data_IF_633718147050
#
_entry.id   IF_633718147050
#
_cell.length_a   1.000
_cell.length_b   1.000
_cell.length_c   1.000
_cell.angle_alpha   90.00
_cell.angle_beta   90.00
_cell.angle_gamma   90.00
#
_symmetry.space_group_name_H-M   'P 1'
#
loop_
_entity.id
_entity.type
_entity.pdbx_description
1 polymer ?
#
# COMPACT_ATOMS: atom_id res chain seq x y z
N UNK A 1 -1.99 -15.86 0.05
CA UNK A 1 -1.57 -16.67 -1.74
C UNK A 1 -2.47 -17.89 -1.06
N UNK A 2 -3.06 -18.16 -2.31
CA UNK A 2 -3.49 -19.98 -1.90
C UNK A 2 -2.57 -21.03 -2.11
N UNK A 3 -1.00 -20.40 -2.12
CA UNK A 3 -0.11 -21.46 -1.71
C UNK A 3 1.25 -20.56 -1.34
N UNK A 4 1.59 -20.93 -0.31
CA UNK A 4 2.87 -20.56 0.21
C UNK A 4 4.41 -21.11 -0.25
N UNK A 5 5.48 -21.10 -0.53
CA UNK A 5 6.64 -21.31 -0.03
C UNK A 5 6.89 -22.84 0.49
N UNK A 6 6.37 -22.70 1.32
CA UNK A 6 6.30 -23.71 2.51
C UNK A 6 5.59 -25.02 1.93
N UNK A 7 4.37 -24.99 1.28
CA UNK A 7 3.25 -25.75 0.24
C UNK A 7 4.18 -26.43 -0.64
N UNK A 8 4.89 -25.45 -1.25
CA UNK A 8 5.94 -25.89 -2.51
C UNK A 8 6.85 -27.02 -2.23
N UNK A 9 7.62 -26.19 -1.00
CA UNK A 9 8.81 -27.44 -0.51
C UNK A 9 8.48 -28.54 -0.37
N UNK A 10 7.38 -29.12 0.60
CA UNK A 10 6.38 -30.06 1.20
C UNK A 10 5.61 -30.52 -0.13
N UNK A 11 5.46 -30.23 -1.47
CA UNK A 11 4.65 -30.99 -2.01
C UNK A 11 5.19 -32.38 -2.60
N UNK A 12 4.29 -33.34 -2.21
CA UNK A 12 4.65 -34.81 -2.99
C UNK A 12 3.26 -34.84 -3.83
N UNK A 13 4.16 -35.99 -5.10
CA UNK A 13 3.73 -36.30 -6.32
C UNK A 13 3.46 -37.64 -6.44
N UNK A 14 2.77 -38.07 -6.87
CA UNK A 14 2.75 -39.79 -7.27
C UNK A 14 3.57 -39.88 -8.18
N UNK A 15 4.06 -41.31 -8.42
CA UNK A 15 5.03 -41.09 -9.45
C UNK A 15 3.86 -42.55 -9.97
N UNK A 16 4.14 -42.41 -11.72
CA UNK A 16 3.67 -43.21 -12.50
C UNK A 16 4.45 -43.22 -13.81
N UNK A 17 4.32 -44.58 -14.25
CA UNK A 17 5.43 -45.42 -15.53
C UNK A 17 5.52 -44.77 -16.41
N UNK A 18 5.37 -43.14 -16.20
CA UNK A 18 5.78 -42.02 -17.70
C UNK A 18 5.19 -40.88 -17.45
N UNK A 19 6.23 -40.69 -15.67
CA UNK A 19 5.82 -39.52 -15.23
C UNK A 19 7.55 -38.45 -15.32
N UNK A 20 7.48 -37.17 -14.98
CA UNK A 20 8.53 -36.24 -15.32
C UNK A 20 9.56 -36.71 -14.31
N UNK A 21 11.03 -36.35 -14.19
CA UNK A 21 12.24 -36.84 -13.99
C UNK A 21 12.08 -36.37 -12.33
N UNK A 22 11.57 -36.99 -11.33
CA UNK A 22 11.26 -36.30 -9.96
C UNK A 22 12.80 -35.67 -9.71
N UNK A 23 13.69 -35.78 -9.69
CA UNK A 23 15.03 -34.57 -9.30
C UNK A 23 15.13 -33.55 -9.66
N UNK A 24 14.16 -33.47 -11.00
CA UNK A 24 14.61 -32.62 -11.94
C UNK A 24 13.54 -31.70 -11.46
N UNK A 25 12.19 -32.55 -11.35
CA UNK A 25 10.88 -31.90 -10.65
C UNK A 25 11.04 -31.06 -9.31
N UNK A 26 11.77 -31.71 -8.35
CA UNK A 26 12.33 -30.81 -7.43
C UNK A 26 12.99 -29.94 -7.02
N UNK A 27 14.22 -29.88 -7.89
CA UNK A 27 14.83 -28.79 -8.33
C UNK A 27 14.14 -27.41 -8.60
N UNK A 28 12.94 -27.95 -9.83
CA UNK A 28 12.14 -26.81 -10.09
C UNK A 28 11.61 -26.24 -9.08
N UNK A 29 10.55 -26.95 -8.00
CA UNK A 29 9.86 -26.50 -7.09
C UNK A 29 10.74 -25.96 -5.90
N UNK A 30 12.42 -25.87 -5.95
CA UNK A 30 12.77 -25.03 -4.96
C UNK A 30 13.15 -23.48 -5.28
N UNK A 31 13.52 -23.76 -6.79
CA UNK A 31 13.37 -22.60 -7.59
C UNK A 31 11.97 -21.42 -7.49
N UNK A 32 11.09 -22.36 -7.54
CA UNK A 32 9.74 -21.57 -7.49
C UNK A 32 9.21 -21.15 -6.06
N UNK A 33 9.66 -21.86 -4.72
CA UNK A 33 9.77 -22.00 -3.83
C UNK A 33 10.09 -20.70 -3.18
N UNK A 34 11.74 -20.31 -3.59
CA UNK A 34 12.08 -19.11 -3.64
C UNK A 34 11.89 -17.80 -3.83
N UNK A 35 11.97 -18.11 -5.22
CA UNK A 35 11.17 -17.12 -6.30
C UNK A 35 9.49 -16.44 -5.58
N UNK A 36 8.66 -17.38 -5.22
CA UNK A 36 7.33 -17.15 -4.27
C UNK A 36 7.69 -16.51 -2.73
N UNK A 37 8.74 -17.00 -2.44
CA UNK A 37 8.94 -16.73 -0.94
C UNK A 37 9.42 -14.74 -1.38
N UNK A 38 10.76 -14.93 -2.08
CA UNK A 38 10.95 -13.28 -2.28
C UNK A 38 9.98 -12.25 -2.95
N UNK A 39 8.65 -12.82 -3.83
CA UNK A 39 7.77 -12.23 -4.37
C UNK A 39 6.82 -12.31 -2.58
N UNK A 40 6.37 -12.63 -1.96
CA UNK A 40 5.28 -12.51 -0.92
C UNK A 40 6.31 -11.40 0.24
N UNK A 41 7.54 -11.27 0.21
CA UNK A 41 8.63 -10.46 1.31
C UNK A 41 8.34 -8.80 0.24
N UNK A 42 8.46 -9.36 -0.66
CA UNK A 42 8.39 -7.69 -1.75
C UNK A 42 7.13 -7.42 -1.20
N UNK A 43 6.00 -8.17 -1.39
CA UNK A 43 4.67 -7.75 -1.53
C UNK A 43 4.22 -7.16 0.11
N UNK A 44 4.79 -7.65 0.85
CA UNK A 44 4.82 -6.79 2.13
C UNK A 44 5.85 -5.54 2.10
N UNK A 45 6.67 -5.66 1.65
CA UNK A 45 7.43 -4.13 1.73
C UNK A 45 6.72 -3.12 0.83
N UNK A 46 6.42 -3.19 -0.11
CA UNK A 46 4.99 -2.75 -1.26
C UNK A 46 4.18 -2.13 -0.15
N UNK A 47 3.28 -2.98 0.43
CA UNK A 47 2.60 -2.61 1.07
C UNK A 47 2.54 -2.15 2.37
N UNK A 48 3.84 -1.93 3.27
CA UNK A 48 4.14 -1.24 4.73
C UNK A 48 4.10 0.23 3.23
N UNK A 49 5.21 0.28 2.83
CA UNK A 49 5.58 1.62 2.02
C UNK A 49 4.46 2.15 1.45
N UNK A 50 3.34 1.56 0.64
CA UNK A 50 2.13 2.55 0.06
C UNK A 50 1.02 2.74 1.16
N UNK A 51 0.94 2.20 2.51
CA UNK A 51 0.15 2.08 3.81
C UNK A 51 1.14 3.67 4.44
N UNK A 52 1.78 3.77 4.55
CA UNK A 52 3.04 5.11 4.77
C UNK A 52 2.97 5.87 3.94
N UNK A 53 2.73 5.94 2.57
CA UNK A 53 2.53 6.99 1.75
C UNK A 53 0.64 7.24 1.75
N UNK A 54 0.09 6.71 1.80
CA UNK A 54 -1.15 6.93 1.96
C UNK A 54 -1.78 7.99 3.41
N UNK A 55 -0.48 7.73 4.22
CA UNK A 55 -1.00 8.32 5.46
C UNK A 55 -0.07 9.54 5.38
N UNK A 56 0.73 9.32 5.07
CA UNK A 56 1.03 11.14 4.87
C UNK A 56 0.04 11.67 3.70
N UNK A 57 -0.12 11.17 2.55
CA UNK A 57 -1.12 12.07 1.83
C UNK A 57 -2.56 12.47 2.56
N UNK A 58 -3.28 11.39 3.33
CA UNK A 58 -3.66 12.09 4.27
C UNK A 58 -3.82 13.35 5.05
N UNK A 59 -2.31 13.45 6.28
CA UNK A 59 -2.15 14.18 7.06
C UNK A 59 -1.79 15.83 5.71
N UNK A 60 -1.20 15.49 4.73
CA UNK A 60 -1.37 16.58 3.71
C UNK A 60 -3.11 17.20 3.34
N UNK A 61 -3.67 16.61 3.15
CA UNK A 61 -5.09 16.61 2.49
C UNK A 61 -5.56 17.41 3.87
N UNK A 62 -5.45 17.17 5.11
CA UNK A 62 -5.99 18.01 5.98
C UNK A 62 -5.38 19.03 6.70
N UNK A 63 -4.31 19.57 6.24
CA UNK A 63 -3.22 20.61 6.20
C UNK A 63 -3.98 21.74 5.12
N UNK A 64 -4.31 20.94 3.87
CA UNK A 64 -4.74 21.89 2.88
C UNK A 64 -6.06 22.30 3.19
N UNK A 65 -7.18 21.37 3.56
CA UNK A 65 -8.51 21.41 4.16
C UNK A 65 -8.36 22.80 5.57
N UNK A 66 -7.41 22.72 6.29
CA UNK A 66 -7.21 23.46 7.49
C UNK A 66 -6.84 24.78 6.98
N UNK A 67 -5.96 24.84 6.18
CA UNK A 67 -5.79 26.10 5.21
C UNK A 67 -6.44 26.54 4.32
N UNK A 68 -7.52 26.01 3.74
CA UNK A 68 -8.48 26.63 3.01
C UNK A 68 -9.74 27.05 3.90
N UNK A 69 -9.72 26.59 5.05
CA UNK A 69 -11.03 27.26 6.02
C UNK A 69 -10.26 28.39 6.99
N UNK A 70 -9.10 28.18 6.86
CA UNK A 70 -8.07 29.77 7.52
C UNK A 70 -8.49 30.57 6.83
N UNK A 71 -8.13 30.62 5.14
CA UNK A 71 -8.14 31.69 4.45
C UNK A 71 -10.00 32.15 4.01
N UNK A 72 -10.78 31.46 4.12
CA UNK A 72 -12.22 31.37 4.23
C UNK A 72 -12.37 32.46 5.32
N UNK A 73 -12.47 31.92 6.41
CA UNK A 73 -12.30 33.01 7.40
C UNK A 73 -11.95 34.15 7.85
N UNK A 74 -10.57 34.63 7.63
CA UNK A 74 -10.10 35.43 6.75
C UNK A 74 -10.40 36.10 6.55
N UNK A 75 -10.85 35.92 5.03
CA UNK A 75 -11.79 36.62 3.76
C UNK A 75 -12.81 37.18 5.27
N UNK A 76 -13.86 36.18 5.24
CA UNK A 76 -14.74 36.36 5.73
C UNK A 76 -15.14 37.48 7.31
N UNK A 77 -13.65 37.80 8.08
CA UNK A 77 -13.34 38.23 9.04
C UNK A 77 -13.24 39.88 8.25
N UNK A 78 -12.48 40.08 7.42
CA UNK A 78 -11.88 41.28 6.65
C UNK A 78 -13.01 41.86 6.26
N UNK A 79 -13.98 41.23 5.32
CA UNK A 79 -15.53 41.26 4.88
C UNK A 79 -16.58 42.14 6.31
N UNK A 80 -16.16 41.72 7.06
CA UNK A 80 -17.12 42.08 8.54
C UNK A 80 -16.64 43.38 8.86
N UNK A 81 -15.12 43.33 9.01
CA UNK A 81 -14.28 44.62 9.17
C UNK A 81 -14.60 45.49 8.53
N UNK A 82 -14.60 45.41 7.15
CA UNK A 82 -15.12 46.37 6.35
C UNK A 82 -16.64 47.06 6.47
N UNK A 83 -17.53 46.23 6.66
CA UNK A 83 -19.02 46.62 6.52
C UNK A 83 -19.16 47.32 8.10
N UNK A 84 -18.48 47.25 9.52
CA UNK A 84 -18.62 47.90 10.62
C UNK A 84 -17.90 49.23 10.26
N UNK A 85 -16.91 49.63 9.45
CA UNK A 85 -16.27 50.37 9.57
C UNK A 85 -16.73 51.39 8.66
N UNK A 86 -17.61 51.12 7.46
CA UNK A 86 -18.69 51.83 7.04
C UNK A 86 -20.04 52.09 7.78
N UNK A 87 -20.21 51.05 8.61
CA UNK A 87 -21.20 51.62 9.37
C UNK A 87 -21.21 52.33 10.74
N UNK A 88 -19.97 52.77 11.01
CA UNK A 88 -19.97 53.37 12.17
C UNK A 88 -18.71 54.52 11.65
N UNK A 89 -18.99 55.64 10.34
CA UNK A 89 -18.41 56.35 9.54
C UNK A 89 -19.95 56.76 8.80
#
# INVERSE_FOLDING_TARGET
MKITALDIQHKVFDTRWRGYHKTQVDQFLEEIAESVEELTKDNLVLKERLSAKDEELGQLKRAESTLTSTLISTQSFVDQLKRGAQRDA
#
